data_IF_255405021834
#
_entry.id   IF_255405021834
#
_cell.length_a   1.000
_cell.length_b   1.000
_cell.length_c   1.000
_cell.angle_alpha   90.00
_cell.angle_beta   90.00
_cell.angle_gamma   90.00
#
_symmetry.space_group_name_H-M   'P 1'
#
loop_
_entity.id
_entity.type
_entity.pdbx_description
1 polymer ?
#
# COMPACT_ATOMS: atom_id res chain seq x y z
N UNK A 1 13.89 -17.85 5.06
CA UNK A 1 12.73 -17.55 3.76
C UNK A 1 12.63 -18.37 2.90
N UNK A 2 11.40 -19.08 2.67
CA UNK A 2 11.05 -20.15 1.61
C UNK A 2 11.34 -19.24 0.02
N UNK A 3 12.00 -19.97 -1.16
CA UNK A 3 11.73 -19.76 -2.34
C UNK A 3 10.04 -19.28 -2.86
N UNK A 4 9.82 -19.33 -3.90
CA UNK A 4 8.55 -18.98 -4.70
C UNK A 4 8.41 -20.49 -5.06
N UNK A 5 9.48 -21.29 -5.44
CA UNK A 5 9.71 -22.93 -6.02
C UNK A 5 9.30 -23.64 -5.08
N UNK A 6 10.01 -23.59 -3.95
CA UNK A 6 9.82 -23.83 -2.74
C UNK A 6 8.57 -23.82 -1.83
N UNK A 7 8.10 -22.86 -2.22
CA UNK A 7 6.65 -22.62 -1.69
C UNK A 7 4.95 -23.72 -2.31
N UNK A 8 5.63 -23.28 -3.52
CA UNK A 8 5.02 -24.27 -4.46
C UNK A 8 4.91 -25.36 -4.43
N UNK A 9 6.25 -26.36 -4.34
CA UNK A 9 6.17 -27.29 -3.43
C UNK A 9 6.03 -28.43 -2.92
N UNK A 10 6.04 -27.30 -1.72
CA UNK A 10 6.06 -28.15 -0.56
C UNK A 10 4.56 -27.43 -0.22
N UNK A 11 4.00 -26.07 -0.08
CA UNK A 11 2.69 -25.86 0.53
C UNK A 11 1.48 -25.86 -0.28
N UNK A 12 1.58 -25.93 -1.69
CA UNK A 12 0.06 -25.70 -2.82
C UNK A 12 0.16 -27.21 -3.12
N UNK A 13 0.91 -27.85 -3.58
CA UNK A 13 1.41 -28.71 -4.52
C UNK A 13 0.32 -29.97 -3.78
N UNK A 14 -0.37 -30.63 -4.40
CA UNK A 14 -1.50 -30.94 -4.24
C UNK A 14 -2.75 -30.63 -3.24
N UNK A 15 -2.98 -29.45 -2.66
CA UNK A 15 -3.95 -29.19 -2.25
C UNK A 15 -4.89 -28.86 -2.81
N UNK A 16 -6.49 -28.92 -2.27
CA UNK A 16 -7.58 -28.72 -3.25
C UNK A 16 -7.66 -26.90 -2.80
N UNK A 17 -9.16 -26.64 -3.70
CA UNK A 17 -9.46 -25.45 -4.06
C UNK A 17 -9.35 -24.55 -2.39
N UNK A 18 -10.38 -25.47 -1.46
CA UNK A 18 -10.79 -25.27 0.07
C UNK A 18 -9.68 -24.85 0.49
N UNK A 19 -8.47 -25.52 0.55
CA UNK A 19 -7.50 -25.69 1.75
C UNK A 19 -6.46 -24.40 1.04
N UNK A 20 -6.43 -24.16 -0.33
CA UNK A 20 -5.94 -22.91 -0.74
C UNK A 20 -6.60 -21.37 -0.69
N UNK A 21 -7.51 -21.38 -0.49
CA UNK A 21 -8.23 -20.00 0.26
C UNK A 21 -8.10 -20.13 2.04
N UNK A 22 -8.22 -21.42 2.42
CA UNK A 22 -7.92 -20.64 3.40
C UNK A 22 -6.30 -20.44 3.92
N UNK A 23 -5.54 -21.04 3.14
CA UNK A 23 -3.97 -20.62 3.31
C UNK A 23 -3.74 -19.68 2.65
N UNK A 24 -4.36 -18.48 2.08
CA UNK A 24 -4.41 -17.51 1.73
C UNK A 24 -4.81 -16.31 2.45
N UNK A 25 -6.49 -16.95 3.37
CA UNK A 25 -6.81 -15.70 4.30
C UNK A 25 -5.82 -16.05 5.32
N UNK A 26 -5.52 -17.74 5.77
CA UNK A 26 -3.84 -17.04 6.85
C UNK A 26 -3.21 -15.93 6.93
N UNK A 27 -2.18 -15.81 5.31
CA UNK A 27 -1.43 -15.03 4.98
C UNK A 27 -1.62 -13.66 5.05
N UNK A 28 -3.55 -13.38 4.69
CA UNK A 28 -3.78 -11.99 5.04
C UNK A 28 -3.71 -11.43 6.43
N UNK A 29 -4.68 -12.28 7.38
CA UNK A 29 -4.13 -12.46 8.49
C UNK A 29 -2.23 -12.00 8.98
N UNK A 30 -1.73 -12.70 9.29
CA UNK A 30 -0.44 -12.43 9.44
C UNK A 30 0.13 -11.19 8.63
N UNK A 31 -0.28 -10.79 7.67
CA UNK A 31 -0.10 -9.86 6.70
C UNK A 31 -0.29 -8.83 7.41
N UNK A 32 -1.79 -8.54 7.84
CA UNK A 32 -2.43 -7.47 8.62
C UNK A 32 -1.86 -7.09 10.24
N UNK A 33 -1.52 -8.36 10.58
CA UNK A 33 -1.06 -8.45 12.33
C UNK A 33 -0.08 -7.56 11.83
N UNK A 34 0.99 -7.97 11.44
CA UNK A 34 2.40 -7.24 10.80
C UNK A 34 2.37 -5.91 10.61
N UNK A 35 1.74 -5.43 9.68
CA UNK A 35 1.03 -4.00 9.47
C UNK A 35 0.25 -2.93 10.77
N UNK A 36 -0.22 -4.03 11.09
CA UNK A 36 -0.71 -2.92 13.00
C UNK A 36 0.23 -2.99 13.37
N UNK A 37 1.18 -3.72 13.83
CA UNK A 37 2.26 -3.58 15.32
C UNK A 37 3.23 -2.65 14.66
N UNK A 38 3.71 -2.29 13.03
CA UNK A 38 4.19 -0.81 12.67
C UNK A 38 3.25 0.22 12.68
N UNK A 39 2.29 0.08 12.67
CA UNK A 39 0.88 1.28 12.27
C UNK A 39 1.21 1.87 14.11
N UNK A 40 0.72 0.58 15.03
CA UNK A 40 0.72 1.23 16.77
C UNK A 40 2.02 2.10 16.85
N UNK A 41 3.23 1.66 16.76
CA UNK A 41 4.40 2.32 16.79
C UNK A 41 4.64 3.87 16.33
N UNK A 42 4.02 3.80 15.13
CA UNK A 42 3.60 5.20 14.22
C UNK A 42 3.56 6.23 14.88
N UNK A 43 2.61 5.62 15.81
CA UNK A 43 0.96 6.66 16.56
C UNK A 43 2.27 7.43 17.75
N UNK A 44 2.96 6.97 17.96
CA UNK A 44 3.72 7.69 19.28
C UNK A 44 5.09 8.25 18.41
N UNK A 45 5.65 7.71 17.55
CA UNK A 45 6.68 8.47 17.14
C UNK A 45 6.68 7.47 15.17
N UNK A 46 6.46 8.52 14.31
CA UNK A 46 6.56 8.13 12.84
C UNK A 46 8.06 7.54 12.77
N UNK A 47 8.40 6.24 12.53
CA UNK A 47 9.70 5.81 12.22
C UNK A 47 9.41 4.65 10.79
N UNK A 48 10.39 4.43 10.33
CA UNK A 48 10.69 3.50 9.02
C UNK A 48 10.14 2.25 9.73
N UNK A 49 9.74 1.42 8.85
CA UNK A 49 9.46 -0.30 9.43
C UNK A 49 10.47 -0.82 9.37
N UNK A 50 10.68 -1.59 10.63
CA UNK A 50 11.91 -2.66 10.45
C UNK A 50 12.04 -3.30 8.95
N UNK A 51 13.15 -3.40 8.86
CA UNK A 51 13.07 -4.67 7.19
C UNK A 51 12.77 -5.70 7.62
N UNK A 52 12.68 -6.30 8.67
CA UNK A 52 12.45 -8.03 8.85
C UNK A 52 10.83 -8.23 8.55
N UNK A 53 10.03 -6.83 9.17
CA UNK A 53 9.00 -6.55 9.03
C UNK A 53 8.40 -6.68 7.56
N UNK A 54 8.86 -5.82 6.87
CA UNK A 54 8.91 -5.28 5.16
C UNK A 54 8.90 -6.59 4.21
N UNK A 55 10.36 -6.97 4.68
CA UNK A 55 10.73 -8.40 4.43
C UNK A 55 9.42 -9.74 4.62
N UNK A 56 9.07 -9.97 5.92
CA UNK A 56 7.74 -10.77 5.72
C UNK A 56 6.06 -10.21 4.83
N UNK A 57 6.08 -9.07 5.28
CA UNK A 57 4.82 -9.03 4.23
C UNK A 57 4.76 -9.09 2.88
N UNK A 58 6.09 -8.73 2.42
CA UNK A 58 6.26 -8.98 0.82
C UNK A 58 6.18 -10.11 0.77
N UNK A 59 7.05 -11.03 1.22
CA UNK A 59 6.96 -12.46 1.35
C UNK A 59 5.23 -13.26 1.53
N UNK A 60 4.70 -12.44 2.25
CA UNK A 60 2.95 -12.88 2.17
C UNK A 60 2.67 -12.28 0.76
N UNK A 61 2.93 -11.38 0.43
CA UNK A 61 1.86 -10.76 -0.68
C UNK A 61 2.39 -11.73 -1.76
N UNK A 62 3.44 -12.13 -2.12
CA UNK A 62 4.46 -13.09 -3.42
C UNK A 62 3.21 -14.74 -3.18
N UNK A 63 3.23 -15.38 -1.70
CA UNK A 63 2.61 -16.67 -1.67
C UNK A 63 1.36 -16.24 -1.84
N UNK A 64 0.28 -15.22 -1.62
CA UNK A 64 -0.70 -15.03 -1.79
C UNK A 64 -1.30 -14.38 -3.59
N UNK A 65 -0.24 -13.88 -3.73
CA UNK A 65 -0.50 -14.22 -5.35
C UNK A 65 -0.17 -15.27 -6.69
N UNK A 66 0.81 -16.32 -5.82
CA UNK A 66 1.37 -17.84 -6.19
C UNK A 66 -0.10 -18.52 -5.81
N UNK A 67 -1.03 -18.46 -4.93
CA UNK A 67 -1.83 -19.02 -4.29
C UNK A 67 -2.75 -18.72 -5.25
N UNK A 68 -3.41 -17.76 -5.46
CA UNK A 68 -3.88 -17.01 -6.54
C UNK A 68 -4.08 -18.07 -8.00
N UNK A 69 -2.68 -17.80 -8.51
CA UNK A 69 -2.27 -18.49 -9.94
C UNK A 69 -2.21 -19.92 -9.94
N UNK A 70 -2.21 -20.60 -8.50
CA UNK A 70 -2.38 -22.00 -8.27
C UNK A 70 -3.87 -22.46 -8.37
N UNK A 71 -5.08 -21.97 -7.55
CA UNK A 71 -6.18 -21.44 -8.01
C UNK A 71 -6.78 -21.62 -9.74
N UNK A 72 -6.20 -20.65 -10.23
CA UNK A 72 -6.41 -20.85 -11.81
C UNK A 72 -5.42 -21.52 -12.57
N UNK A 73 -4.61 -22.48 -12.33
CA UNK A 73 -4.47 -23.57 -12.66
C UNK A 73 -4.87 -24.93 -12.00
N UNK A 74 -5.86 -25.08 -11.13
CA UNK A 74 -7.23 -25.83 -11.10
C UNK A 74 -8.30 -26.09 -11.71
N UNK A 75 -8.13 -24.66 -12.80
CA UNK A 75 -9.81 -24.42 -12.95
C UNK A 75 -10.83 -23.96 -11.71
N UNK A 76 -10.32 -23.53 -10.87
CA UNK A 76 -10.86 -22.15 -10.16
C UNK A 76 -11.13 -20.87 -10.44
N UNK A 77 -12.66 -20.09 -9.92
CA UNK A 77 -12.66 -19.38 -10.39
C UNK A 77 -12.08 -18.70 -8.67
N UNK A 78 -11.35 -17.17 -8.89
CA UNK A 78 -10.69 -16.38 -8.06
C UNK A 78 -11.98 -15.34 -7.81
N UNK A 79 -12.08 -15.40 -6.78
CA UNK A 79 -13.36 -14.63 -6.13
C UNK A 79 -12.88 -13.54 -5.00
N UNK A 80 -12.75 -12.27 -5.75
CA UNK A 80 -11.52 -11.61 -4.88
C UNK A 80 -12.82 -11.05 -3.94
N UNK A 81 -12.39 -10.96 -2.99
CA UNK A 81 -13.07 -9.29 -1.64
C UNK A 81 -12.74 -8.47 -2.41
N UNK A 82 -14.05 -7.48 -2.04
CA UNK A 82 -14.04 -6.45 -2.62
C UNK A 82 -12.67 -5.98 -2.13
N UNK A 83 -12.07 -5.67 -0.81
CA UNK A 83 -11.05 -5.03 -0.81
C UNK A 83 -9.73 -5.45 -1.72
N UNK A 84 -9.64 -6.48 -1.64
CA UNK A 84 -8.93 -7.25 -3.09
C UNK A 84 -8.85 -6.53 -4.08
N UNK A 85 -10.52 -6.69 -4.50
CA UNK A 85 -10.40 -5.97 -5.99
C UNK A 85 -9.97 -4.55 -6.11
N UNK A 86 -10.46 -3.76 -4.85
CA UNK A 86 -9.94 -2.31 -5.13
C UNK A 86 -8.78 -2.67 -5.23
N UNK A 87 -7.80 -3.35 -3.83
CA UNK A 87 -6.16 -3.19 -4.37
C UNK A 87 -5.72 -3.39 -5.54
N UNK A 88 -6.05 -4.38 -5.94
CA UNK A 88 -6.09 -5.20 -7.63
C UNK A 88 -5.78 -4.08 -8.22
N UNK A 89 -7.48 -3.12 -8.60
CA UNK A 89 -7.35 -1.65 -9.54
C UNK A 89 -6.61 -0.30 -9.33
N UNK A 90 -6.10 -0.55 -7.84
CA UNK A 90 -5.75 0.65 -7.34
C UNK A 90 -3.95 0.15 -8.09
N UNK A 91 -3.41 -0.67 -7.98
CA UNK A 91 -2.09 -1.19 -8.26
C UNK A 91 -2.11 -1.26 -10.21
N UNK A 92 -3.43 -1.33 -10.88
CA UNK A 92 -3.11 -1.66 -11.95
C UNK A 92 -3.29 -0.08 -12.89
N UNK A 93 -3.74 0.66 -12.01
CA UNK A 93 -4.17 2.16 -12.04
C UNK A 93 -2.77 3.06 -11.70
N UNK A 94 -1.77 2.47 -11.05
CA UNK A 94 -0.63 3.76 -11.05
C UNK A 94 -0.40 3.99 -11.75
N UNK A 95 -0.14 3.58 -13.01
CA UNK A 95 0.32 4.27 -14.48
C UNK A 95 -0.57 5.07 -15.57
N UNK A 96 -1.55 5.36 -14.44
CA UNK A 96 -2.33 6.26 -15.14
C UNK A 96 -2.90 7.76 -14.30
N UNK A 97 -1.68 7.88 -12.84
CA UNK A 97 -1.91 8.68 -11.74
C UNK A 97 -1.73 9.98 -12.89
N UNK A 98 -2.69 10.67 -12.69
CA UNK A 98 -1.88 12.05 -13.30
C UNK A 98 -1.83 12.95 -12.48
N UNK A 99 -2.08 13.29 -11.27
CA UNK A 99 -2.18 14.14 -10.03
C UNK A 99 -2.01 13.49 -8.96
N UNK A 100 -1.50 13.63 -7.45
CA UNK A 100 -1.11 13.76 -5.61
C UNK A 100 -1.26 14.82 -5.09
N UNK A 101 -2.56 15.32 -4.78
CA UNK A 101 -2.60 15.80 -3.21
C UNK A 101 -1.95 15.44 -2.15
N UNK A 102 -0.61 16.20 -1.39
CA UNK A 102 -0.31 15.98 0.09
C UNK A 102 -0.84 17.14 0.91
N UNK A 103 -1.85 16.97 2.04
CA UNK A 103 -1.79 18.47 2.83
C UNK A 103 -1.85 17.85 4.41
N UNK A 104 -1.30 18.45 5.26
CA UNK A 104 -1.53 18.63 6.93
C UNK A 104 -1.73 19.58 7.24
N UNK A 105 -2.82 18.97 8.23
CA UNK A 105 -3.47 20.77 8.75
C UNK A 105 -4.45 21.23 7.91
N UNK A 106 -5.02 20.97 7.27
CA UNK A 106 -5.26 21.28 5.90
C UNK A 106 -4.61 22.20 5.10
N UNK A 107 -3.91 22.05 5.84
CA UNK A 107 -2.77 22.89 4.51
C UNK A 107 -1.96 22.11 3.39
N UNK A 108 -1.77 22.62 2.20
CA UNK A 108 -1.52 21.87 1.04
C UNK A 108 0.05 22.17 1.23
N UNK A 109 0.53 20.79 1.09
CA UNK A 109 2.03 20.44 1.62
C UNK A 109 3.00 20.61 0.39
N UNK A 110 1.87 19.48 -0.66
CA UNK A 110 2.51 19.22 -1.62
C UNK A 110 1.85 18.50 -2.87
N UNK A 111 2.22 19.40 -4.05
CA UNK A 111 1.53 18.54 -5.14
C UNK A 111 2.64 17.93 -6.11
N UNK A 112 1.93 16.72 -6.62
CA UNK A 112 2.86 15.97 -7.18
C UNK A 112 2.11 15.98 -8.50
N UNK A 113 2.19 16.41 -9.93
CA UNK A 113 1.91 16.44 -11.25
C UNK A 113 2.64 15.64 -12.43
N UNK A 114 2.01 14.60 -13.16
CA UNK A 114 2.32 13.17 -13.70
C UNK A 114 2.25 13.92 -15.17
N UNK A 115 3.90 14.37 -15.84
CA UNK A 115 4.03 14.72 -17.43
C UNK A 115 3.92 13.21 -18.12
N UNK A 116 4.55 13.55 -19.83
CA UNK A 116 4.73 12.83 -20.45
C UNK A 116 5.82 11.33 -19.73
N UNK A 117 6.92 12.18 -19.33
CA UNK A 117 8.42 11.33 -18.99
C UNK A 117 8.62 11.95 -17.78
N UNK A 118 8.04 12.66 -17.03
CA UNK A 118 8.23 12.97 -15.72
C UNK A 118 7.38 13.44 -14.60
N UNK A 119 7.90 13.44 -13.30
CA UNK A 119 7.17 14.31 -12.83
C UNK A 119 7.52 15.20 -11.77
N UNK A 120 6.51 16.25 -11.43
CA UNK A 120 6.76 17.60 -11.30
C UNK A 120 6.08 17.42 -9.61
N UNK A 121 6.98 18.16 -8.35
CA UNK A 121 6.86 18.35 -7.11
C UNK A 121 6.92 19.37 -6.73
N UNK A 122 5.64 20.23 -6.44
CA UNK A 122 5.51 21.62 -5.87
C UNK A 122 5.48 21.01 -4.38
N UNK A 123 6.85 21.29 -3.55
CA UNK A 123 6.41 21.75 -1.99
C UNK A 123 6.31 22.96 -1.84
N UNK A 124 5.39 23.28 -1.05
CA UNK A 124 5.13 24.52 0.01
C UNK A 124 5.54 26.07 -0.94
N UNK A 125 4.82 25.92 -2.28
CA UNK A 125 4.73 26.77 -3.55
C UNK A 125 6.59 26.92 -4.24
N UNK A 126 7.41 26.18 -4.16
CA UNK A 126 8.72 25.87 -4.42
C UNK A 126 8.90 24.31 -5.51
N UNK A 127 9.16 24.63 -6.80
CA UNK A 127 8.83 23.38 -7.70
C UNK A 127 10.62 22.51 -7.39
N UNK A 128 10.49 21.31 -6.73
CA UNK A 128 11.62 20.65 -6.87
C UNK A 128 11.98 20.11 -8.58
N UNK A 129 13.46 19.74 -8.76
CA UNK A 129 14.05 19.11 -9.86
C UNK A 129 12.78 17.68 -10.23
N UNK A 130 12.25 17.94 -11.66
CA UNK A 130 11.81 16.72 -11.89
C UNK A 130 12.32 15.38 -12.11
N UNK A 131 11.61 14.82 -11.47
CA UNK A 131 11.92 13.24 -11.10
C UNK A 131 11.81 12.26 -12.43
N UNK A 132 12.10 11.11 -12.74
CA UNK A 132 11.78 10.24 -13.86
C UNK A 132 10.54 9.68 -13.40
N UNK A 133 9.49 9.47 -14.51
CA UNK A 133 8.36 9.22 -14.27
C UNK A 133 8.33 7.87 -13.45
N UNK A 134 8.78 6.61 -14.28
CA UNK A 134 8.86 5.38 -14.52
C UNK A 134 9.44 4.88 -12.91
N UNK A 135 11.02 5.80 -12.81
CA UNK A 135 10.67 5.21 -11.51
C UNK A 135 10.29 6.02 -10.56
N UNK A 136 9.68 6.99 -10.34
CA UNK A 136 8.62 7.19 -9.37
C UNK A 136 7.34 6.35 -8.99
N UNK A 137 6.83 5.95 -10.43
CA UNK A 137 5.67 5.39 -10.43
C UNK A 137 6.41 3.59 -9.74
N UNK A 138 7.15 3.20 -10.46
CA UNK A 138 7.68 2.08 -9.70
C UNK A 138 8.14 2.51 -7.96
N UNK A 139 8.57 3.43 -7.43
CA UNK A 139 8.77 3.42 -5.79
C UNK A 139 6.94 3.39 -5.48
N UNK A 140 6.53 4.07 -6.14
CA UNK A 140 4.61 3.86 -5.61
C UNK A 140 4.38 2.72 -5.55
N UNK A 141 4.20 1.75 -6.87
CA UNK A 141 4.13 0.05 -6.60
C UNK A 141 4.47 -0.12 -5.51
N UNK A 142 5.93 0.07 -4.97
CA UNK A 142 6.53 -0.78 -3.82
C UNK A 142 5.60 -0.39 -2.63
N UNK A 143 5.03 0.29 -2.71
CA UNK A 143 3.97 1.07 -1.54
C UNK A 143 2.85 0.65 -1.12
N UNK A 144 2.40 -0.21 -2.12
CA UNK A 144 1.52 -0.98 -2.45
C UNK A 144 0.07 -0.23 -1.36
N UNK A 145 -0.11 1.14 -2.26
CA UNK A 145 -1.11 2.15 -1.49
C UNK A 145 -2.50 1.75 -1.47
N UNK A 146 -3.21 0.81 -2.59
CA UNK A 146 -4.04 0.14 -2.26
C UNK A 146 -4.40 -0.86 -1.26
N UNK A 147 -3.64 -1.14 -0.41
CA UNK A 147 -3.79 -2.25 1.09
C UNK A 147 -3.93 -0.94 2.07
N UNK A 148 -3.35 0.24 1.68
CA UNK A 148 -4.17 1.08 3.31
C UNK A 148 -5.59 1.52 3.27
N UNK A 149 -5.89 1.67 4.57
CA UNK A 149 -7.44 1.84 4.66
C UNK A 149 -7.69 3.44 4.55
N UNK A 150 -8.81 3.78 3.60
CA UNK A 150 -9.05 4.95 3.93
C UNK A 150 -9.03 5.70 4.97
N UNK A 151 -9.47 5.63 6.54
CA UNK A 151 -9.45 6.59 7.50
C UNK A 151 -8.32 5.70 8.31
N UNK A 152 -7.36 6.50 9.30
CA UNK A 152 -6.58 6.04 9.95
C UNK A 152 -6.66 7.18 11.04
N UNK A 153 -6.93 6.78 12.25
CA UNK A 153 -7.26 7.12 13.63
C UNK A 153 -6.54 6.70 14.99
N UNK A 154 -6.03 7.57 15.89
CA UNK A 154 -5.23 6.48 17.11
C UNK A 154 -6.03 5.45 17.59
N UNK A 155 -8.09 6.33 18.09
CA UNK A 155 -8.87 5.02 18.12
C UNK A 155 -8.73 4.21 17.70
N UNK A 156 -8.52 3.79 16.85
CA UNK A 156 -8.43 2.66 15.88
C UNK A 156 -7.54 1.63 16.68
N UNK A 157 -6.18 1.91 17.48
CA UNK A 157 -5.41 1.37 18.17
C UNK A 157 -5.68 1.50 19.89
N UNK A 158 -6.46 1.94 20.33
CA UNK A 158 -6.95 1.69 21.41
C UNK A 158 -6.42 3.45 22.25
N UNK A 159 -5.63 4.42 21.58
CA UNK A 159 -5.33 5.68 21.95
C UNK A 159 -6.31 6.84 22.11
N UNK A 160 -6.26 7.30 23.24
CA UNK A 160 -7.01 8.54 22.88
C UNK A 160 -6.62 9.38 21.93
N UNK A 161 -6.91 9.89 20.95
CA UNK A 161 -6.83 11.27 20.29
C UNK A 161 -6.02 12.18 20.74
N UNK A 162 -4.52 12.17 20.46
CA UNK A 162 -3.93 13.63 20.91
C UNK A 162 -4.23 14.71 20.23
N UNK A 163 -3.58 15.77 20.12
CA UNK A 163 -3.87 17.35 19.63
C UNK A 163 -2.74 17.17 18.46
N UNK A 164 -2.94 15.96 17.45
CA UNK A 164 -2.04 15.42 16.43
C UNK A 164 -2.23 15.83 15.13
N UNK A 165 -1.16 15.87 14.23
CA UNK A 165 -1.34 16.15 12.71
C UNK A 165 -2.56 15.46 11.59
N UNK A 166 -3.47 16.03 11.44
CA UNK A 166 -3.81 15.64 10.15
C UNK A 166 -3.76 15.53 9.28
N UNK A 167 -3.51 14.17 8.10
CA UNK A 167 -2.95 14.29 6.72
C UNK A 167 -4.17 13.82 5.99
N UNK A 168 -4.05 14.11 4.86
CA UNK A 168 -4.88 14.01 3.26
C UNK A 168 -4.12 13.36 2.58
N UNK A 169 -4.09 12.51 1.60
CA UNK A 169 -3.12 12.14 0.35
C UNK A 169 -4.84 12.00 -0.58
N UNK A 170 -4.79 12.75 -1.27
CA UNK A 170 -5.76 12.30 -2.68
C UNK A 170 -4.73 11.79 -3.79
N UNK A 171 -5.58 10.73 -4.71
CA UNK A 171 -4.80 10.31 -5.57
C UNK A 171 -6.04 10.38 -7.31
N UNK A 172 -5.48 11.25 -7.80
CA UNK A 172 -6.17 11.47 -9.18
C UNK A 172 -5.98 10.67 -10.61
N UNK A 173 -6.92 10.04 -10.92
CA UNK A 173 -6.43 9.22 -12.08
C UNK A 173 -7.04 9.75 -13.10
N UNK A 174 -6.13 9.14 -14.27
CA UNK A 174 -6.57 9.67 -15.96
C UNK A 174 -7.73 8.50 -16.58
N UNK A 175 -7.68 7.15 -15.87
CA UNK A 175 -8.49 6.56 -16.40
C UNK A 175 -10.18 5.84 -15.42
N UNK A 176 -10.87 4.98 -15.85
CA UNK A 176 -12.08 5.07 -14.87
C UNK A 176 -11.99 5.20 -13.75
N UNK A 177 -11.18 4.99 -12.85
CA UNK A 177 -10.92 5.01 -11.32
C UNK A 177 -11.19 5.94 -10.85
N UNK A 178 -11.87 6.17 -9.79
CA UNK A 178 -12.65 7.14 -9.22
C UNK A 178 -11.12 7.37 -8.39
N UNK A 179 -11.54 9.34 -7.94
CA UNK A 179 -10.26 9.21 -7.00
C UNK A 179 -10.16 9.18 -5.72
N UNK A 180 -9.22 8.45 -5.15
CA UNK A 180 -8.86 7.67 -3.93
C UNK A 180 -8.67 8.84 -3.16
N UNK A 181 -9.31 9.21 -1.68
CA UNK A 181 -8.74 9.55 -0.92
C UNK A 181 -8.57 8.78 0.63
N UNK A 182 -6.87 9.06 1.24
CA UNK A 182 -6.55 8.29 2.26
C UNK A 182 -6.59 9.37 3.14
N UNK A 183 -6.98 9.49 4.22
CA UNK A 183 -6.56 10.54 5.67
C UNK A 183 -6.35 9.99 6.58
N UNK A 184 -5.63 10.72 7.95
CA UNK A 184 -5.75 10.18 9.18
C UNK A 184 -5.65 11.50 10.11
N UNK A 185 -5.86 10.88 11.63
CA UNK A 185 -5.35 12.07 12.55
C UNK A 185 -4.48 10.89 13.81
N UNK A 186 -3.18 11.38 13.97
CA UNK A 186 -2.40 10.53 14.61
C UNK A 186 -2.28 9.60 13.90
N UNK A 187 -2.29 9.11 13.27
CA UNK A 187 -2.37 7.29 13.21
C UNK A 187 -1.89 7.37 11.45
N UNK A 188 -0.86 6.63 11.60
CA UNK A 188 -0.16 6.49 9.88
C UNK A 188 -0.45 5.14 9.01
N UNK A 189 -0.23 4.30 7.85
CA UNK A 189 -0.15 3.51 7.49
C UNK A 189 1.14 2.88 8.09
N UNK A 190 1.47 1.64 7.68
CA UNK A 190 2.86 1.09 8.20
C UNK A 190 4.07 1.64 6.90
N UNK A 191 3.85 1.74 6.54
CA UNK A 191 5.10 2.62 5.09
C UNK A 191 4.66 3.99 4.53
N UNK A 192 3.62 4.68 5.85
CA UNK A 192 3.82 6.13 5.41
C UNK A 192 5.02 6.86 5.80
N UNK A 193 5.57 7.14 6.68
CA UNK A 193 7.42 7.47 6.58
C UNK A 193 7.96 7.11 4.83
N UNK A 194 7.85 6.17 4.44
CA UNK A 194 8.28 5.67 3.08
C UNK A 194 7.86 6.77 1.82
N UNK A 195 6.54 6.64 1.99
CA UNK A 195 5.62 7.40 1.10
C UNK A 195 6.43 9.37 1.10
N UNK A 196 6.44 9.61 2.80
CA UNK A 196 6.79 10.94 3.05
C UNK A 196 8.45 10.96 2.08
N UNK A 197 8.90 9.93 2.33
CA UNK A 197 10.47 10.21 1.76
C UNK A 197 10.35 10.07 0.38
N UNK A 198 9.69 9.36 -0.44
CA UNK A 198 9.69 9.63 -2.15
C UNK A 198 9.53 11.01 -2.32
N UNK A 199 8.24 11.49 -1.51
CA UNK A 199 7.15 12.52 -2.52
C UNK A 199 8.67 13.90 -1.69
N UNK A 200 9.78 14.01 -0.77
CA UNK A 200 10.51 15.05 -0.55
C UNK A 200 11.66 15.11 -0.89
N UNK A 201 11.87 14.31 -1.87
CA UNK A 201 13.44 13.98 -2.59
C UNK A 201 14.64 13.27 -2.05
#
# INVERSE_FOLDING_TARGET
MMSLEMFHEQILKGKNLQEVYELIEDFKIEMIFLKVQIEQKNILKLTLPPEDMVSKIKNYRFYIEDSYRYIESLNGEVNWAEEDAFTQNFQKSIPFIEKIDYSENDKNLCEILFDEDSVRITQNKETVPSIDKEFFLNALSELHMGEWREVYTANDYGLDSLEGLSWKIKVYFKNDMDTVLFTGTDAYPYNYKTFKQLIQG
#
